data_IF_582305644684
#
_entry.id   IF_582305644684
#
_cell.length_a   1.000
_cell.length_b   1.000
_cell.length_c   1.000
_cell.angle_alpha   90.00
_cell.angle_beta   90.00
_cell.angle_gamma   90.00
#
_symmetry.space_group_name_H-M   'P 1'
#
loop_
_entity.id
_entity.type
_entity.pdbx_description
1 polymer ?
#
# COMPACT_ATOMS: atom_id res chain seq x y z
N UNK A 1 27.39 0.16 -15.14
CA UNK A 1 26.56 1.15 -15.04
C UNK A 1 25.92 0.52 -13.57
N UNK A 2 25.80 1.43 -12.04
CA UNK A 2 25.38 0.35 -11.07
C UNK A 2 23.61 0.33 -11.10
N UNK A 3 23.17 -1.10 -10.93
CA UNK A 3 22.02 -1.56 -10.81
C UNK A 3 21.04 -0.77 -10.05
N UNK A 4 20.94 0.60 -10.23
CA UNK A 4 20.13 1.34 -8.90
C UNK A 4 18.71 0.98 -8.81
N UNK A 5 18.82 -0.38 -8.44
CA UNK A 5 17.60 -0.91 -8.19
C UNK A 5 16.97 -0.64 -6.69
N UNK A 6 15.50 -0.21 -6.70
CA UNK A 6 15.16 0.35 -5.59
C UNK A 6 13.93 -0.64 -4.90
N UNK A 7 13.46 -0.88 -3.86
CA UNK A 7 12.55 -1.14 -3.35
C UNK A 7 10.97 -0.19 -3.23
N UNK A 8 10.59 -1.05 -4.44
CA UNK A 8 8.84 -0.22 -4.39
C UNK A 8 8.06 -0.22 -3.49
N UNK A 9 7.75 -1.60 -3.11
CA UNK A 9 7.07 -2.07 -2.34
C UNK A 9 7.15 -3.26 -1.41
N UNK A 10 6.98 -3.72 0.15
CA UNK A 10 7.45 -4.51 0.57
C UNK A 10 6.23 -5.12 1.90
N UNK A 11 6.31 -6.06 1.79
CA UNK A 11 5.83 -6.67 2.81
C UNK A 11 6.08 -7.61 3.65
N UNK A 12 6.32 -7.05 5.52
CA UNK A 12 7.09 -7.91 6.47
C UNK A 12 6.53 -8.51 7.07
N UNK A 13 7.11 -9.83 7.32
CA UNK A 13 6.52 -11.16 8.30
C UNK A 13 7.32 -11.48 9.05
N UNK A 14 6.79 -12.49 10.38
CA UNK A 14 7.24 -12.96 11.21
C UNK A 14 8.47 -14.51 10.48
N UNK A 15 8.12 -14.65 8.98
CA UNK A 15 8.43 -15.61 8.64
C UNK A 15 9.37 -14.85 7.21
N UNK A 16 9.60 -13.93 7.37
CA UNK A 16 10.29 -13.07 6.64
C UNK A 16 10.25 -12.02 5.47
N UNK A 17 10.69 -11.28 4.94
CA UNK A 17 10.66 -10.00 3.90
C UNK A 17 10.12 -10.45 2.68
N UNK A 18 9.05 -9.98 2.00
CA UNK A 18 8.86 -9.72 0.49
C UNK A 18 9.23 -8.17 0.01
N UNK A 19 9.71 -8.53 -0.85
CA UNK A 19 10.28 -7.02 -1.30
C UNK A 19 10.00 -7.04 -3.01
N UNK A 20 9.20 -6.20 -3.19
CA UNK A 20 8.95 -5.78 -5.04
C UNK A 20 10.09 -4.36 -5.53
N UNK A 21 10.86 -4.70 -6.61
CA UNK A 21 12.43 -4.01 -6.45
C UNK A 21 11.36 -3.01 -8.05
N UNK A 22 12.18 -1.66 -8.38
CA UNK A 22 11.51 -1.02 -9.45
C UNK A 22 11.94 -1.98 -10.61
N UNK A 23 12.41 -2.67 -10.79
CA UNK A 23 12.86 -3.87 -12.51
C UNK A 23 11.99 -4.47 -11.96
N UNK A 24 10.85 -4.70 -11.54
CA UNK A 24 10.26 -6.09 -12.22
C UNK A 24 10.65 -7.26 -10.88
N UNK A 25 11.59 -7.13 -10.30
CA UNK A 25 12.10 -8.40 -9.46
C UNK A 25 11.23 -8.22 -7.92
N UNK A 26 10.73 -9.58 -7.73
CA UNK A 26 10.13 -9.90 -6.23
C UNK A 26 11.18 -10.63 -5.95
N UNK A 27 11.43 -10.57 -4.59
CA UNK A 27 12.25 -11.37 -3.49
C UNK A 27 11.84 -11.32 -2.10
N UNK A 28 12.14 -12.36 -1.85
CA UNK A 28 11.65 -13.41 -1.03
C UNK A 28 13.05 -13.27 0.01
N UNK A 29 13.14 -12.86 1.39
CA UNK A 29 14.44 -13.41 2.06
C UNK A 29 13.60 -13.04 3.72
N UNK A 30 14.61 -14.42 3.90
CA UNK A 30 14.38 -14.57 5.40
C UNK A 30 16.07 -15.04 6.13
N UNK A 31 16.13 -14.85 7.62
CA UNK A 31 17.04 -14.80 7.58
C UNK A 31 18.38 -16.37 6.97
N UNK A 32 17.51 -16.77 6.62
CA UNK A 32 18.31 -18.43 6.10
C UNK A 32 17.94 -18.41 4.95
N UNK A 33 17.38 -17.76 4.33
CA UNK A 33 17.02 -18.17 2.96
C UNK A 33 17.08 -16.73 2.15
N UNK A 34 17.55 -16.90 0.36
CA UNK A 34 16.96 -15.55 -0.23
C UNK A 34 16.37 -16.13 -1.52
N UNK A 35 14.96 -16.42 -2.09
CA UNK A 35 14.68 -16.23 -3.54
C UNK A 35 14.36 -14.93 -4.38
N UNK A 36 14.47 -15.47 -5.60
CA UNK A 36 13.98 -14.08 -6.36
C UNK A 36 13.24 -14.92 -7.49
N UNK A 37 12.54 -13.67 -8.24
CA UNK A 37 11.66 -14.19 -9.33
C UNK A 37 11.31 -12.90 -10.17
N UNK A 38 11.80 -13.22 -11.00
CA UNK A 38 11.78 -11.78 -12.40
C UNK A 38 10.02 -11.38 -12.90
N UNK A 39 9.72 -10.51 -12.24
CA UNK A 39 8.42 -10.32 -13.13
C UNK A 39 8.28 -9.03 -14.54
N UNK A 40 7.72 -9.31 -15.94
CA UNK A 40 7.86 -8.89 -16.73
C UNK A 40 7.89 -7.35 -16.61
N UNK A 41 7.59 -6.30 -15.64
CA UNK A 41 7.19 -5.40 -15.08
C UNK A 41 7.22 -4.91 -13.50
N UNK A 42 6.96 -4.05 -13.52
CA UNK A 42 7.35 -3.29 -11.75
C UNK A 42 6.06 -3.93 -11.09
N UNK A 43 5.69 -4.02 -10.23
CA UNK A 43 4.73 -4.23 -8.89
C UNK A 43 4.42 -2.56 -8.60
N UNK A 44 3.17 -3.00 -8.39
CA UNK A 44 2.57 -2.17 -7.68
C UNK A 44 2.00 -1.71 -6.58
N UNK A 45 1.31 -3.56 -6.02
CA UNK A 45 0.70 -3.80 -5.02
C UNK A 45 1.29 -5.08 -4.02
N UNK A 46 0.93 -5.09 -3.01
CA UNK A 46 1.26 -6.87 -3.16
C UNK A 46 0.30 -7.01 -2.18
N UNK A 47 -0.34 -8.29 -1.61
CA UNK A 47 -1.13 -9.15 -0.62
C UNK A 47 -0.28 -10.62 -0.56
N UNK A 48 0.25 -10.78 1.34
CA UNK A 48 0.11 -11.44 1.35
C UNK A 48 -0.76 -12.70 2.12
N UNK A 49 -1.11 -13.82 1.83
CA UNK A 49 -2.38 -14.80 2.28
C UNK A 49 -2.20 -15.96 3.22
N UNK A 50 -2.74 -16.04 4.38
CA UNK A 50 -2.37 -17.00 5.11
C UNK A 50 -3.77 -18.08 5.34
N UNK A 51 -3.18 -19.21 4.71
CA UNK A 51 -4.63 -20.37 4.63
C UNK A 51 -4.51 -20.70 6.43
N UNK A 52 -3.61 -21.29 6.76
CA UNK A 52 -3.81 -21.90 8.30
C UNK A 52 -3.25 -20.96 9.26
N UNK A 53 -3.53 -19.09 9.26
CA UNK A 53 -3.08 -17.61 10.48
C UNK A 53 -1.77 -18.49 10.26
N UNK A 54 -0.92 -19.57 9.85
CA UNK A 54 0.84 -19.79 10.80
C UNK A 54 1.71 -18.85 9.38
N UNK A 55 1.50 -19.55 8.14
CA UNK A 55 2.40 -19.47 6.85
C UNK A 55 1.86 -18.59 5.65
N UNK A 56 2.68 -17.73 5.38
CA UNK A 56 2.11 -17.08 4.05
C UNK A 56 2.21 -18.32 2.83
N UNK A 57 1.04 -18.62 2.62
CA UNK A 57 1.26 -19.73 1.30
C UNK A 57 0.70 -19.08 0.19
N UNK A 58 -0.15 -17.91 -0.03
CA UNK A 58 0.09 -17.44 -1.63
C UNK A 58 0.90 -15.84 -1.32
N UNK A 59 1.19 -15.47 -2.32
CA UNK A 59 1.61 -14.34 -2.77
C UNK A 59 1.01 -13.36 -4.08
N UNK A 60 -0.06 -12.43 -3.90
CA UNK A 60 -0.55 -11.92 -4.87
C UNK A 60 0.42 -10.45 -5.21
N UNK A 61 0.56 -10.61 -6.38
CA UNK A 61 1.34 -9.26 -7.08
C UNK A 61 0.51 -8.51 -8.26
N UNK A 62 0.33 -7.56 -7.93
CA UNK A 62 -0.12 -6.80 -9.09
C UNK A 62 0.57 -5.80 -9.44
N UNK A 63 0.59 -5.66 -10.84
CA UNK A 63 1.70 -4.89 -12.12
C UNK A 63 0.86 -3.95 -12.48
N UNK A 64 1.90 -2.63 -12.61
CA UNK A 64 1.73 -1.53 -13.25
C UNK A 64 0.75 -1.95 -15.20
N UNK A 65 0.92 -2.98 -15.27
CA UNK A 65 -0.03 -2.92 -16.76
C UNK A 65 -1.66 -3.71 -16.49
N UNK A 66 -1.84 -3.83 -14.94
CA UNK A 66 -3.36 -4.33 -14.63
C UNK A 66 -3.64 -5.64 -14.66
N UNK A 67 -2.22 -6.47 -14.66
CA UNK A 67 -1.65 -8.04 -14.39
C UNK A 67 -2.07 -8.33 -13.07
N UNK A 68 -2.64 -9.36 -12.47
CA UNK A 68 -2.42 -10.02 -11.31
C UNK A 68 -1.39 -11.32 -11.25
N UNK A 69 -0.46 -11.20 -10.52
CA UNK A 69 0.99 -13.23 -10.68
C UNK A 69 0.04 -13.50 -9.43
N UNK A 70 0.13 -14.58 -9.45
CA UNK A 70 0.23 -15.31 -8.06
C UNK A 70 0.95 -16.32 -7.71
N UNK A 71 1.92 -15.96 -6.57
CA UNK A 71 3.13 -16.98 -6.58
C UNK A 71 2.45 -17.53 -5.15
N UNK A 72 3.02 -19.51 -5.35
CA UNK A 72 3.26 -20.15 -4.01
C UNK A 72 3.92 -20.06 -3.47
N UNK A 73 4.14 -20.37 -1.97
CA UNK A 73 4.97 -21.16 -1.23
C UNK A 73 4.92 -22.85 -0.87
N UNK A 74 5.59 -23.13 -0.46
CA UNK A 74 7.29 -22.59 0.30
C UNK A 74 8.22 -22.71 -0.85
N UNK A 75 7.61 -23.02 -2.41
CA UNK A 75 8.70 -22.97 -3.88
C UNK A 75 9.18 -21.55 -4.06
N UNK A 76 8.11 -20.63 -3.46
CA UNK A 76 8.22 -18.99 -4.07
C UNK A 76 8.19 -19.39 -5.73
N UNK A 77 7.25 -19.84 -6.70
CA UNK A 77 6.99 -19.90 -7.81
C UNK A 77 5.51 -19.27 -8.02
N UNK A 78 6.06 -18.88 -9.37
CA UNK A 78 5.05 -18.29 -10.40
C UNK A 78 4.02 -18.97 -10.62
N UNK A 79 3.03 -19.35 -10.24
CA UNK A 79 1.74 -20.60 -10.87
C UNK A 79 0.93 -19.78 -11.76
N UNK A 80 0.40 -18.63 -11.96
CA UNK A 80 -0.09 -18.09 -13.43
C UNK A 80 -0.03 -16.53 -12.94
N UNK A 81 -0.40 -16.19 -14.51
CA UNK A 81 -0.86 -14.41 -14.37
C UNK A 81 -2.38 -14.18 -14.91
N UNK A 82 -2.91 -13.57 -14.34
CA UNK A 82 -4.24 -13.29 -14.98
C UNK A 82 -4.25 -11.77 -15.03
N UNK A 83 -4.94 -11.15 -16.58
CA UNK A 83 -5.03 -10.04 -16.76
C UNK A 83 -6.53 -9.08 -16.23
N UNK A 84 -6.71 -8.46 -15.00
CA UNK A 84 -7.61 -8.22 -14.47
C UNK A 84 -7.76 -6.69 -14.87
N UNK A 85 -6.71 -5.63 -15.10
CA UNK A 85 -7.39 -4.68 -15.60
C UNK A 85 -6.53 -4.14 -17.01
N UNK A 86 -6.59 -2.90 -17.60
CA UNK A 86 -5.83 -2.30 -18.61
C UNK A 86 -4.96 -0.95 -17.52
N UNK A 87 -5.21 -0.91 -16.67
CA UNK A 87 -4.13 -0.02 -16.00
C UNK A 87 -3.41 -0.50 -14.75
N UNK A 88 -2.67 -0.38 -14.14
CA UNK A 88 -1.71 -0.71 -12.99
C UNK A 88 -2.59 -0.59 -11.75
N UNK A 89 -3.03 -1.94 -11.18
CA UNK A 89 -3.58 -2.16 -9.94
C UNK A 89 -2.84 -1.67 -8.55
N UNK A 90 -3.49 -0.84 -7.76
CA UNK A 90 -3.16 -0.07 -6.70
C UNK A 90 -3.42 -0.81 -5.50
N UNK A 91 -4.47 -1.89 -5.56
CA UNK A 91 -4.73 -1.80 -3.63
C UNK A 91 -5.64 -3.28 -3.85
N UNK A 92 -5.26 -4.13 -3.20
CA UNK A 92 -6.01 -5.22 -3.24
C UNK A 92 -6.40 -5.84 -1.49
N UNK A 93 -7.18 -6.66 -1.16
CA UNK A 93 -7.56 -7.06 0.01
C UNK A 93 -8.14 -8.54 -0.32
N UNK A 94 -8.33 -9.61 0.59
CA UNK A 94 -8.88 -10.90 1.07
C UNK A 94 -10.28 -10.40 1.76
N UNK A 95 -11.52 -11.20 1.27
CA UNK A 95 -12.69 -11.27 2.31
C UNK A 95 -11.88 -12.68 3.12
N UNK A 96 -12.53 -12.70 4.18
CA UNK A 96 -12.63 -13.77 5.22
C UNK A 96 -13.05 -15.53 4.37
N UNK A 97 -14.40 -15.26 3.35
CA UNK A 97 -14.77 -16.53 2.89
C UNK A 97 -13.53 -16.60 1.01
N UNK A 98 -12.28 -15.96 1.16
CA UNK A 98 -11.53 -16.32 0.22
C UNK A 98 -11.38 -15.73 -1.42
N UNK A 99 -12.65 -14.79 -1.10
CA UNK A 99 -12.55 -14.08 -2.39
C UNK A 99 -11.74 -12.71 -2.56
N UNK A 100 -10.92 -12.86 -3.64
CA UNK A 100 -9.97 -11.27 -3.63
C UNK A 100 -10.82 -10.49 -4.27
N UNK A 101 -10.21 -8.97 -3.66
CA UNK A 101 -10.74 -7.83 -4.45
C UNK A 101 -9.46 -7.10 -4.93
N UNK A 102 -9.89 -6.33 -5.89
CA UNK A 102 -9.04 -5.63 -6.24
C UNK A 102 -9.52 -4.30 -6.68
N UNK A 103 -8.56 -3.75 -6.79
CA UNK A 103 -8.91 -2.20 -6.98
C UNK A 103 -7.50 -1.57 -7.92
N UNK A 104 -8.35 -1.00 -9.11
CA UNK A 104 -7.64 -0.52 -10.56
C UNK A 104 -6.74 1.07 -10.02
N UNK A 105 -5.95 1.55 -11.13
CA UNK A 105 -5.11 3.27 -10.85
C UNK A 105 -6.56 4.07 -11.33
N UNK A 106 -7.61 4.05 -12.11
CA UNK A 106 -8.88 4.21 -12.46
C UNK A 106 -10.05 4.37 -11.44
N UNK A 107 -9.65 3.80 -10.42
CA UNK A 107 -10.65 3.08 -8.99
C UNK A 107 -11.92 2.37 -9.23
N UNK A 108 -11.86 1.44 -10.50
CA UNK A 108 -13.01 0.43 -10.76
C UNK A 108 -12.16 -0.71 -9.51
N UNK A 109 -12.95 -1.50 -8.96
CA UNK A 109 -13.32 -2.31 -8.32
C UNK A 109 -13.77 -3.99 -8.88
N UNK A 110 -12.36 -4.83 -8.63
CA UNK A 110 -12.86 -6.42 -9.34
C UNK A 110 -12.90 -7.48 -8.15
N UNK A 111 -13.83 -8.01 -8.41
CA UNK A 111 -13.28 -9.42 -7.57
C UNK A 111 -12.59 -10.68 -8.49
N UNK A 112 -11.68 -11.35 -8.07
CA UNK A 112 -11.00 -12.27 -8.44
C UNK A 112 -11.21 -13.77 -7.82
N UNK A 113 -11.83 -14.73 -8.86
CA UNK A 113 -12.20 -16.16 -8.45
C UNK A 113 -10.74 -16.67 -7.75
N UNK A 114 -11.03 -18.15 -7.05
CA UNK A 114 -9.58 -18.95 -7.43
C UNK A 114 -9.44 -19.15 -8.71
N UNK A 115 -10.06 -19.58 -9.64
CA UNK A 115 -9.72 -19.67 -11.15
C UNK A 115 -9.45 -18.47 -11.78
N UNK A 116 -9.07 -17.13 -11.23
CA UNK A 116 -8.45 -15.85 -12.08
C UNK A 116 -9.30 -15.60 -12.28
N UNK A 117 -10.87 -15.65 -12.42
CA UNK A 117 -11.37 -14.84 -13.44
C UNK A 117 -11.67 -13.26 -12.59
N UNK A 118 -11.50 -12.76 -13.01
CA UNK A 118 -11.98 -11.33 -13.08
C UNK A 118 -13.29 -10.72 -13.37
N UNK A 119 -13.99 -10.04 -12.46
CA UNK A 119 -15.09 -9.72 -12.69
C UNK A 119 -15.06 -8.29 -12.31
N UNK A 120 -15.76 -6.95 -12.87
CA UNK A 120 -15.95 -5.82 -12.42
C UNK A 120 -16.92 -5.74 -11.44
N UNK A 121 -17.18 -5.26 -10.53
CA UNK A 121 -18.00 -5.01 -9.78
C UNK A 121 -18.52 -4.04 -9.40
N UNK A 122 -18.23 -2.60 -9.63
CA UNK A 122 -18.18 -1.05 -9.85
C UNK A 122 -17.03 -0.34 -9.90
N UNK A 123 -17.18 0.78 -10.09
CA UNK A 123 -16.28 2.02 -10.42
C UNK A 123 -16.55 3.34 -9.44
N UNK A 124 -15.42 3.83 -8.43
CA UNK A 124 -15.58 4.75 -7.44
C UNK A 124 -15.37 6.07 -8.19
N UNK A 125 -14.76 5.85 -9.41
CA UNK A 125 -14.15 7.27 -10.27
C UNK A 125 -13.28 7.81 -8.98
N UNK A 126 -12.37 7.29 -8.13
CA UNK A 126 -11.72 7.78 -7.18
C UNK A 126 -10.21 7.14 -7.38
N UNK A 127 -8.71 7.59 -6.82
CA UNK A 127 -8.15 7.42 -6.93
C UNK A 127 -7.74 6.45 -5.67
N UNK A 128 -7.77 4.97 -5.55
CA UNK A 128 -7.68 4.10 -4.35
C UNK A 128 -6.23 3.57 -4.02
N UNK A 129 -6.14 4.13 -2.79
CA UNK A 129 -4.63 3.79 -2.24
C UNK A 129 -4.53 2.60 -1.15
N UNK A 130 -5.88 2.03 -0.98
CA UNK A 130 -6.09 1.15 0.47
C UNK A 130 -7.86 0.61 0.25
N UNK A 131 -7.91 -0.62 0.33
CA UNK A 131 -9.57 -1.50 0.28
C UNK A 131 -9.07 -1.90 1.43
N UNK A 132 -10.05 -2.38 2.02
CA UNK A 132 -10.28 -3.00 3.74
C UNK A 132 -11.84 -3.96 3.66
N UNK A 133 -11.83 -4.73 3.81
CA UNK A 133 -13.45 -5.47 3.98
C UNK A 133 -13.48 -5.19 5.60
N UNK A 134 -14.87 -4.85 5.69
CA UNK A 134 -15.41 -4.47 7.49
C UNK A 134 -16.75 -4.70 7.55
N UNK A 135 -17.11 -5.98 8.34
CA UNK A 135 -18.34 -6.58 7.53
C UNK A 135 -18.73 -6.88 6.49
N UNK A 136 -19.74 -6.23 6.32
CA UNK A 136 -20.33 -6.34 4.78
C UNK A 136 -20.11 -5.20 3.82
N UNK A 137 -19.29 -4.17 4.19
CA UNK A 137 -18.44 -2.98 3.62
C UNK A 137 -17.29 -2.94 2.89
N UNK A 138 -17.35 -2.36 1.97
CA UNK A 138 -16.08 -2.32 1.77
C UNK A 138 -15.33 -0.93 1.31
N UNK A 139 -14.57 -0.39 2.60
CA UNK A 139 -14.02 0.43 3.17
C UNK A 139 -12.98 0.59 1.73
N UNK A 140 -12.87 2.03 1.86
CA UNK A 140 -11.84 2.58 0.73
C UNK A 140 -10.88 3.90 0.97
N UNK A 141 -9.89 3.73 0.87
CA UNK A 141 -8.92 4.62 1.17
C UNK A 141 -8.38 5.36 -0.03
N UNK A 142 -9.05 6.72 -0.25
CA UNK A 142 -8.52 7.57 -1.53
C UNK A 142 -7.98 9.10 -0.93
N UNK A 143 -7.06 9.06 -1.14
CA UNK A 143 -5.85 10.25 -0.44
C UNK A 143 -6.31 10.28 0.91
N UNK A 144 -7.12 11.51 1.04
CA UNK A 144 -7.32 12.12 2.84
C UNK A 144 -8.89 11.36 3.04
N UNK A 145 -9.63 11.09 1.90
CA UNK A 145 -10.64 10.77 2.56
C UNK A 145 -10.95 9.27 2.23
N UNK A 146 -12.32 8.72 3.69
CA UNK A 146 -12.37 7.44 3.84
C UNK A 146 -14.00 7.05 3.18
N UNK A 147 -13.88 5.95 2.39
CA UNK A 147 -14.89 6.54 1.91
C UNK A 147 -15.68 4.59 1.98
N UNK A 148 -17.10 4.43 2.58
CA UNK A 148 -17.45 3.04 2.32
C UNK A 148 -18.88 2.91 1.47
N UNK A 149 -18.54 1.80 1.05
CA UNK A 149 -19.13 1.29 -0.25
C UNK A 149 -20.28 0.19 -0.22
N UNK A 150 -21.38 -0.22 -0.40
CA UNK A 150 -21.77 -2.05 -0.41
C UNK A 150 -21.22 -2.51 -1.47
N UNK A 151 -21.70 -3.67 -1.57
CA UNK A 151 -21.00 -4.57 -2.62
C UNK A 151 -21.68 -4.34 -3.73
N UNK A 152 -23.06 -3.60 -3.97
CA UNK A 152 -23.24 -2.93 -5.27
C UNK A 152 -22.75 -2.10 -5.63
N UNK A 153 -21.63 -1.43 -5.06
CA UNK A 153 -21.18 -0.25 -5.31
C UNK A 153 -21.34 1.10 -4.86
N UNK A 154 -23.17 1.11 -4.29
CA UNK A 154 -23.25 2.33 -3.24
C UNK A 154 -22.56 2.73 -2.35
N UNK A 155 -22.22 4.01 -2.47
CA UNK A 155 -21.59 4.93 -1.29
C UNK A 155 -22.36 5.43 0.00
N UNK A 156 -22.53 4.71 1.05
CA UNK A 156 -23.30 5.43 2.37
C UNK A 156 -22.55 6.17 3.34
N UNK A 157 -21.14 6.05 3.22
CA UNK A 157 -20.43 6.99 4.28
C UNK A 157 -19.14 7.26 3.50
N UNK A 158 -19.15 8.65 3.90
CA UNK A 158 -17.53 9.50 3.47
C UNK A 158 -17.05 10.43 4.52
N UNK A 159 -15.80 10.30 5.36
CA UNK A 159 -15.25 10.57 5.81
C UNK A 159 -13.96 11.26 5.62
N UNK A 160 -13.84 13.05 5.29
CA UNK A 160 -12.75 13.60 4.52
C UNK A 160 -12.11 14.28 5.73
N UNK A 161 -11.06 13.67 6.19
CA UNK A 161 -10.36 14.34 6.62
C UNK A 161 -8.75 15.27 6.78
N UNK A 162 -9.42 15.68 5.24
CA UNK A 162 -8.49 16.85 5.31
C UNK A 162 -8.15 18.23 5.11
N UNK A 163 -9.54 18.94 6.06
CA UNK A 163 -9.54 19.81 7.14
C UNK A 163 -8.43 19.78 8.07
N UNK A 164 -9.00 17.66 8.78
CA UNK A 164 -8.17 18.22 10.07
C UNK A 164 -6.90 18.08 10.21
N UNK A 165 -6.15 17.75 8.73
CA UNK A 165 -4.69 17.38 8.93
C UNK A 165 -4.33 19.12 8.55
N UNK A 166 -5.02 19.95 7.71
CA UNK A 166 -4.41 21.14 7.69
C UNK A 166 -4.64 21.97 8.61
N UNK A 167 -5.20 21.56 9.90
CA UNK A 167 -5.21 22.11 11.30
C UNK A 167 -4.26 21.67 12.39
N UNK A 168 -3.54 20.42 11.81
CA UNK A 168 -2.93 19.79 12.99
C UNK A 168 -1.29 20.39 11.78
N UNK A 169 -1.53 20.28 10.62
CA UNK A 169 -0.15 21.03 10.38
C UNK A 169 0.42 22.15 10.50
N UNK A 170 -0.99 23.01 10.73
CA UNK A 170 -0.96 24.62 11.37
C UNK A 170 -0.10 24.70 12.88
N UNK A 171 -0.67 24.06 13.32
CA UNK A 171 -0.51 23.98 14.63
C UNK A 171 1.20 23.15 14.74
N UNK A 172 1.33 22.18 14.38
CA UNK A 172 2.64 21.76 13.99
C UNK A 172 3.85 23.25 13.77
N UNK A 173 3.25 23.55 12.38
CA UNK A 173 4.77 24.84 12.44
C UNK A 173 4.67 26.21 13.26
N UNK A 174 3.20 26.14 14.26
CA UNK A 174 3.54 27.28 14.99
C UNK A 174 4.19 26.68 16.21
N UNK A 175 4.06 25.37 16.64
CA UNK A 175 5.31 24.65 18.03
C UNK A 175 6.65 24.89 17.25
N UNK A 176 6.91 24.28 15.28
CA UNK A 176 8.45 24.44 15.82
C UNK A 176 8.68 26.24 15.56
N UNK A 177 7.99 27.43 14.88
CA UNK A 177 8.45 28.75 14.89
C UNK A 177 8.60 29.01 16.80
N UNK A 178 7.35 28.73 17.68
CA UNK A 178 7.71 29.24 19.01
C UNK A 178 9.26 28.84 19.44
N UNK A 179 9.64 27.17 19.09
CA UNK A 179 10.73 26.54 19.65
C UNK A 179 11.69 27.91 19.01
N UNK A 180 12.00 27.63 17.45
CA UNK A 180 12.95 28.38 16.91
C UNK A 180 13.04 29.61 17.15
N UNK A 181 11.61 30.42 18.10
CA UNK A 181 11.93 31.84 18.61
C UNK A 181 12.86 32.16 19.90
N UNK A 182 12.31 31.11 20.76
CA UNK A 182 12.87 30.82 22.49
C UNK A 182 14.58 30.19 22.31
N UNK A 183 14.84 29.18 21.06
CA UNK A 183 16.04 29.35 21.19
C UNK A 183 16.88 30.48 20.79
N UNK A 184 16.15 31.60 19.56
CA UNK A 184 16.69 32.71 19.22
C UNK A 184 17.03 33.50 20.37
N UNK A 185 16.21 33.40 21.47
CA UNK A 185 15.97 34.73 22.66
C UNK A 185 17.03 34.10 23.44
N UNK A 186 17.25 32.51 23.67
CA UNK A 186 18.31 32.09 24.64
C UNK A 186 19.91 32.33 24.04
N UNK A 187 19.61 32.01 22.80
CA UNK A 187 21.13 33.06 21.77
C UNK A 187 21.44 34.56 22.30
N UNK A 188 20.13 34.99 22.24
CA UNK A 188 20.35 36.94 22.19
C UNK A 188 20.98 36.55 23.88
N UNK A 189 20.30 36.20 24.41
CA UNK A 189 20.77 36.69 26.28
C UNK A 189 22.14 35.74 26.18
N UNK A 190 22.46 34.75 25.63
CA UNK A 190 23.65 34.61 26.17
C UNK A 190 24.61 35.33 25.21
N UNK A 191 24.62 36.28 24.56
CA UNK A 191 25.22 37.23 23.35
C UNK A 191 25.58 38.24 24.34
N UNK A 192 24.43 38.84 25.16
CA UNK A 192 24.28 39.90 26.45
C UNK A 192 24.97 39.79 27.28
N UNK A 193 25.64 38.58 27.72
CA UNK A 193 25.86 38.26 29.41
C UNK A 193 27.86 38.40 28.65
N UNK A 194 28.50 38.41 27.94
CA UNK A 194 29.46 38.46 26.82
C UNK A 194 30.25 39.51 27.92
N UNK A 195 31.36 39.89 28.39
CA UNK A 195 31.87 41.63 28.77
C UNK A 195 31.85 42.08 28.15
N UNK A 196 31.72 43.17 27.06
CA UNK A 196 32.46 44.51 26.30
C UNK A 196 34.05 44.24 26.34
N UNK A 197 34.58 43.71 25.66
CA UNK A 197 36.36 43.88 25.74
C UNK A 197 36.48 45.37 25.22
#
# INVERSE_FOLDING_TARGET
MRNNRTTVRSLVTNQGTYLAMSDGMIVWETPSDRKTLQLRTMATALLGVKEDNISVSKLFVGDKHGQLHVIHFPGFVLSHSVEVSDVALRAMCMTEKGMLILADAKGRMYSVTEQGKATLMFETHRSISSIRIDGDSIQVQSGWEQCAYNWDGRMFNLNDASNSFGENLMLRRMKERKALEAQRRKAEGQLRLLPSA
#
